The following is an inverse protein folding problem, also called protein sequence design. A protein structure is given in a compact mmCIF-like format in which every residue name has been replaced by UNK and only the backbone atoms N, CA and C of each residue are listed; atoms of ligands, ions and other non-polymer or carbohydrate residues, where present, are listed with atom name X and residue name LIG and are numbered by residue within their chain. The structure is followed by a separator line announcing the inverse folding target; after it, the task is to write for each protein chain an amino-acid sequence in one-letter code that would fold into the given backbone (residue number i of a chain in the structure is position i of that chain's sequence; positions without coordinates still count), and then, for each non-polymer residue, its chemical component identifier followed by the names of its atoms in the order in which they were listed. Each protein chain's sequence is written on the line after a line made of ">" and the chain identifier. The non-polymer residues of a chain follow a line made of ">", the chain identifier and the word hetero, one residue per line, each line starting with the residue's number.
data_IF_912438890083
#
_entry.id   IF_912438890083
#
_cell.length_a   1.000
_cell.length_b   1.000
_cell.length_c   1.000
_cell.angle_alpha   90.00
_cell.angle_beta   90.00
_cell.angle_gamma   90.00
#
_symmetry.space_group_name_H-M   'P 1'
#
loop_
_entity.id
_entity.type
_entity.pdbx_description
1 polymer ?
#
# COMPACT_ATOMS: atom_id res chain seq x y z
N UNK A 1 19.22 12.61 -17.42
CA UNK A 1 17.60 13.27 -17.09
C UNK A 1 17.54 13.72 -15.57
N UNK A 2 17.05 14.67 -15.31
CA UNK A 2 16.88 14.54 -14.10
C UNK A 2 14.90 15.61 -13.56
N UNK A 3 14.69 14.92 -12.40
CA UNK A 3 12.92 15.54 -12.19
C UNK A 3 12.94 16.40 -10.91
N UNK A 4 12.20 17.80 -11.28
CA UNK A 4 12.79 18.28 -9.54
C UNK A 4 11.02 17.79 -8.92
N UNK A 5 11.29 17.54 -8.02
CA UNK A 5 9.81 17.06 -7.05
C UNK A 5 9.63 18.29 -5.79
N UNK A 6 8.80 19.08 -5.83
CA UNK A 6 8.26 19.74 -4.38
C UNK A 6 6.89 19.70 -4.06
N UNK A 7 6.73 19.63 -3.22
CA UNK A 7 5.26 19.50 -2.46
C UNK A 7 5.47 18.61 -0.73
N UNK A 8 4.64 18.86 -0.60
CA UNK A 8 4.00 17.63 0.72
C UNK A 8 3.69 16.49 0.71
N UNK A 9 3.79 15.27 1.35
CA UNK A 9 3.69 14.07 1.29
C UNK A 9 2.60 14.24 2.70
N UNK A 10 1.56 13.72 2.32
CA UNK A 10 0.51 13.42 3.31
C UNK A 10 0.18 12.69 3.82
N UNK A 11 -0.39 11.97 5.09
CA UNK A 11 -1.26 10.82 6.00
C UNK A 11 -1.89 10.38 5.04
N UNK A 12 -2.68 11.18 3.76
CA UNK A 12 -3.84 10.36 2.98
C UNK A 12 -2.92 9.26 1.53
N UNK A 13 -1.64 9.69 1.20
CA UNK A 13 -1.07 9.00 0.30
C UNK A 13 -0.67 8.06 0.46
N UNK A 14 -0.20 7.68 2.01
CA UNK A 14 0.15 5.86 2.59
C UNK A 14 -1.29 5.79 3.08
N UNK A 15 -2.63 6.39 3.56
CA UNK A 15 -3.85 5.57 3.76
C UNK A 15 -4.04 5.09 2.37
N UNK A 16 -4.10 5.48 0.98
CA UNK A 16 -4.49 4.43 0.04
C UNK A 16 -3.42 3.27 0.07
N UNK A 17 -2.15 3.64 0.16
CA UNK A 17 -1.51 2.29 0.17
C UNK A 17 -1.85 1.11 1.21
N UNK A 18 -2.00 1.42 2.18
CA UNK A 18 -2.45 1.18 3.62
C UNK A 18 -3.68 -0.03 3.05
N UNK A 19 -4.43 1.10 2.88
CA UNK A 19 -6.30 0.45 2.80
C UNK A 19 -6.39 -0.61 1.25
N UNK A 20 -5.37 -0.86 0.40
CA UNK A 20 -5.32 -1.74 -0.49
C UNK A 20 -4.88 -2.60 0.28
N UNK A 21 -3.86 -3.13 1.00
CA UNK A 21 -3.08 -3.86 2.02
C UNK A 21 -4.24 -4.58 2.93
N UNK A 22 -4.35 -3.29 3.63
CA UNK A 22 -5.50 -4.22 4.11
C UNK A 22 -6.70 -4.99 3.79
N UNK A 23 -7.27 -4.26 2.55
CA UNK A 23 -8.10 -5.18 1.65
C UNK A 23 -8.18 -6.40 1.42
N UNK A 24 -6.73 -6.73 1.07
CA UNK A 24 -6.61 -8.16 0.71
C UNK A 24 -6.03 -8.97 1.89
N UNK A 25 -5.61 -8.43 2.52
CA UNK A 25 -5.98 -8.88 4.18
C UNK A 25 -7.37 -9.56 4.88
N UNK A 26 -8.17 -8.43 4.62
CA UNK A 26 -9.75 -9.11 4.84
C UNK A 26 -10.32 -9.79 4.17
N UNK A 27 -10.09 -9.69 2.60
CA UNK A 27 -10.22 -10.98 1.55
C UNK A 27 -10.03 -12.43 2.41
N UNK A 28 -8.44 -12.11 2.55
CA UNK A 28 -8.26 -13.18 2.93
C UNK A 28 -8.49 -13.97 4.28
N UNK A 29 -8.99 -13.11 5.31
CA UNK A 29 -9.37 -13.39 6.33
C UNK A 29 -10.48 -14.09 6.18
N UNK A 30 -11.33 -13.45 5.39
CA UNK A 30 -13.32 -13.45 5.05
C UNK A 30 -13.54 -14.70 4.80
N UNK A 31 -12.32 -15.35 3.35
CA UNK A 31 -12.34 -16.96 3.15
C UNK A 31 -12.36 -17.59 3.75
N UNK A 32 -11.28 -17.73 4.48
CA UNK A 32 -10.63 -18.01 5.50
C UNK A 32 -11.94 -18.44 6.99
N UNK A 33 -12.42 -17.86 7.20
CA UNK A 33 -13.25 -17.71 8.50
C UNK A 33 -15.08 -18.33 7.43
N UNK A 34 -14.95 -18.06 6.29
CA UNK A 34 -16.29 -18.97 5.75
C UNK A 34 -16.32 -20.96 5.16
N UNK A 35 -15.25 -20.96 5.04
CA UNK A 35 -14.66 -22.06 5.39
C UNK A 35 -14.62 -22.73 6.45
N UNK A 36 -14.13 -22.36 7.56
CA UNK A 36 -14.25 -22.48 8.87
C UNK A 36 -16.12 -22.65 9.34
N UNK A 37 -16.81 -22.06 8.60
CA UNK A 37 -18.08 -21.88 9.05
C UNK A 37 -19.00 -22.88 8.73
N UNK A 38 -18.73 -23.39 7.12
CA UNK A 38 -19.20 -24.41 6.51
C UNK A 38 -18.73 -25.41 6.85
N UNK A 39 -17.61 -25.80 7.67
CA UNK A 39 -17.28 -27.24 7.81
C UNK A 39 -18.03 -27.33 8.93
N UNK A 40 -18.02 -26.38 10.42
CA UNK A 40 -19.23 -26.41 11.73
C UNK A 40 -19.97 -26.23 11.21
N UNK A 41 -20.58 -25.77 10.30
CA UNK A 41 -22.12 -25.97 9.91
C UNK A 41 -23.04 -27.20 9.39
N UNK A 42 -21.81 -27.59 8.30
CA UNK A 42 -21.98 -29.65 7.61
C UNK A 42 -21.94 -30.19 9.77
N UNK A 43 -20.83 -30.59 10.20
CA UNK A 43 -20.11 -31.09 11.41
C UNK A 43 -21.54 -31.11 12.43
N UNK A 44 -22.32 -29.98 12.68
CA UNK A 44 -22.57 -29.49 13.57
C UNK A 44 -24.36 -29.45 13.90
N UNK A 45 -24.44 -30.01 12.28
CA UNK A 45 -26.04 -30.03 11.50
C UNK A 45 -26.74 -28.68 11.42
N UNK A 46 -26.16 -27.60 11.96
CA UNK A 46 -26.33 -25.71 12.64
C UNK A 46 -26.11 -24.98 11.87
N UNK A 47 -25.77 -25.14 10.46
CA UNK A 47 -25.22 -23.93 9.68
C UNK A 47 -25.54 -22.56 9.38
N UNK A 48 -26.69 -22.62 10.21
CA UNK A 48 -27.60 -21.09 10.48
C UNK A 48 -26.50 -20.13 11.54
N UNK A 49 -26.18 -20.97 12.35
CA UNK A 49 -25.26 -20.34 13.84
C UNK A 49 -24.26 -20.26 13.40
N UNK A 50 -23.56 -21.40 12.97
CA UNK A 50 -22.26 -21.08 12.19
C UNK A 50 -21.93 -20.31 11.45
N UNK A 51 -22.72 -20.04 10.64
CA UNK A 51 -22.54 -18.75 9.35
C UNK A 51 -22.87 -17.20 10.13
N UNK A 52 -23.81 -17.15 11.58
CA UNK A 52 -24.10 -15.78 12.33
C UNK A 52 -22.64 -15.58 12.82
N UNK A 53 -22.29 -16.78 13.66
CA UNK A 53 -21.03 -16.70 14.13
C UNK A 53 -19.45 -16.11 13.23
N UNK A 54 -19.79 -16.59 12.20
CA UNK A 54 -19.01 -16.27 10.67
C UNK A 54 -18.96 -15.12 10.58
N UNK A 55 -20.17 -14.82 10.30
CA UNK A 55 -20.44 -13.26 10.16
C UNK A 55 -20.08 -12.22 10.87
N UNK A 56 -20.45 -12.49 12.51
CA UNK A 56 -19.58 -11.65 13.32
C UNK A 56 -18.26 -11.45 13.84
N UNK A 57 -17.53 -12.56 13.54
CA UNK A 57 -15.75 -12.89 13.34
C UNK A 57 -15.52 -11.81 12.29
N UNK A 58 -16.00 -11.92 11.11
CA UNK A 58 -15.78 -11.18 9.97
C UNK A 58 -15.77 -9.64 10.23
N UNK A 59 -16.65 -9.27 11.09
CA UNK A 59 -17.02 -7.68 11.00
C UNK A 59 -15.72 -7.39 12.30
N UNK A 60 -15.87 -8.04 12.84
CA UNK A 60 -14.68 -7.66 13.89
C UNK A 60 -13.41 -7.47 13.35
N UNK A 61 -13.13 -8.88 12.54
CA UNK A 61 -12.06 -9.02 11.73
C UNK A 61 -11.57 -7.23 11.26
N UNK A 62 -12.58 -7.22 9.92
CA UNK A 62 -12.54 -5.83 9.03
C UNK A 62 -12.13 -4.81 9.97
N UNK A 63 -12.96 -4.63 11.27
CA UNK A 63 -12.27 -2.97 12.21
C UNK A 63 -11.47 -3.34 12.49
N UNK A 64 -10.94 -4.63 13.16
CA UNK A 64 -9.20 -4.78 14.05
C UNK A 64 -8.57 -4.51 12.86
N UNK A 65 -8.14 -5.04 11.93
CA UNK A 65 -7.27 -4.84 10.58
C UNK A 65 -7.52 -3.03 10.17
N UNK A 66 -8.56 -2.73 9.86
CA UNK A 66 -8.70 -1.51 9.89
C UNK A 66 -7.89 -0.74 10.84
N UNK A 67 -7.97 -0.91 12.14
CA UNK A 67 -7.33 -0.02 13.19
C UNK A 67 -6.06 -0.26 13.41
N UNK A 68 -5.52 -1.42 13.38
CA UNK A 68 -3.88 -2.03 13.74
C UNK A 68 -3.19 -1.41 12.39
N UNK A 69 -3.50 -1.56 10.83
CA UNK A 69 -3.17 -1.62 9.98
C UNK A 69 -2.88 -0.05 9.25
N UNK A 70 -4.07 0.36 9.70
CA UNK A 70 -4.31 1.94 8.78
C UNK A 70 -4.16 2.93 9.89
N UNK A 71 -4.86 3.27 11.36
CA UNK A 71 -5.24 4.13 12.28
C UNK A 71 -3.87 4.04 12.82
N UNK A 72 -3.24 2.87 13.71
CA UNK A 72 -2.17 2.80 14.21
C UNK A 72 -0.77 3.21 13.46
N UNK A 73 -0.92 2.83 11.99
CA UNK A 73 0.27 3.17 11.29
C UNK A 73 0.55 4.71 11.18
N UNK A 74 -0.77 5.68 11.05
CA UNK A 74 -0.54 6.72 10.90
C UNK A 74 -0.93 7.82 11.64
N UNK A 75 -0.90 6.98 13.01
CA UNK A 75 -1.29 7.91 14.29
C UNK A 75 0.03 8.39 14.48
N UNK A 76 1.25 8.35 14.51
CA UNK A 76 2.23 9.39 14.63
C UNK A 76 2.86 9.81 13.34
N UNK A 77 2.06 9.79 12.07
CA UNK A 77 2.42 10.38 10.74
C UNK A 77 2.84 11.76 10.46
N UNK A 78 3.96 12.32 10.37
CA UNK A 78 4.23 14.14 10.21
C UNK A 78 4.24 13.83 8.83
N UNK A 79 3.51 15.02 8.32
CA UNK A 79 3.93 15.44 6.88
C UNK A 79 5.01 15.42 6.34
N UNK A 80 5.51 15.31 5.28
CA UNK A 80 7.15 15.04 5.27
C UNK A 80 6.94 16.02 4.15
N UNK A 81 7.82 16.89 3.89
CA UNK A 81 8.19 18.24 2.88
C UNK A 81 9.28 17.50 2.11
N UNK A 82 9.14 17.59 0.61
CA UNK A 82 9.92 17.23 -0.21
C UNK A 82 10.00 18.75 -1.33
N UNK A 83 11.57 18.80 -1.37
CA UNK A 83 11.65 19.74 -2.31
C UNK A 83 13.98 19.16 -2.59
N UNK A 84 13.79 18.11 -3.92
CA UNK A 84 14.56 17.36 -3.95
C UNK A 84 14.56 17.14 -5.68
N UNK A 85 15.86 17.34 -5.91
CA UNK A 85 16.12 17.05 -7.35
C UNK A 85 16.41 15.55 -7.44
N UNK A 86 15.68 14.28 -8.71
CA UNK A 86 15.83 13.50 -8.53
C UNK A 86 16.28 12.83 -9.76
N UNK A 87 17.56 11.95 -9.82
CA UNK A 87 17.85 11.79 -10.69
C UNK A 87 17.73 9.99 -10.74
N UNK A 88 18.12 8.89 -11.67
CA UNK A 88 18.21 7.62 -12.52
C UNK A 88 19.16 6.92 -10.84
N UNK A 89 20.19 7.69 -11.03
CA UNK A 89 21.33 7.53 -10.27
C UNK A 89 21.62 7.70 -9.00
N UNK A 90 21.00 8.65 -8.62
CA UNK A 90 20.22 9.23 -7.01
C UNK A 90 19.50 8.22 -6.46
N UNK A 91 18.54 7.88 -7.08
CA UNK A 91 17.54 6.71 -6.80
C UNK A 91 17.69 5.25 -6.89
N UNK A 92 19.17 5.17 -7.61
CA UNK A 92 19.22 3.96 -7.52
C UNK A 92 20.21 3.54 -6.38
N UNK A 93 21.13 4.52 -5.82
CA UNK A 93 21.71 4.54 -4.75
C UNK A 93 21.43 5.16 -3.18
N UNK A 94 20.15 5.98 -3.32
CA UNK A 94 19.93 6.42 -2.37
C UNK A 94 18.53 5.49 -2.03
N UNK A 95 17.38 5.10 -2.84
CA UNK A 95 16.22 4.48 -2.53
C UNK A 95 17.14 2.66 -2.51
N UNK A 96 17.58 2.38 -3.29
CA UNK A 96 18.10 0.84 -3.38
C UNK A 96 16.70 0.30 -3.74
N UNK A 97 15.72 0.53 -4.70
CA UNK A 97 14.49 0.13 -4.50
C UNK A 97 14.24 -1.38 -4.82
N UNK A 98 13.50 -2.31 -3.39
CA UNK A 98 13.28 -3.80 -3.62
C UNK A 98 12.11 -4.02 -4.68
N UNK A 99 11.07 -2.53 -4.33
CA UNK A 99 9.78 -3.01 -5.35
C UNK A 99 9.40 -1.68 -5.75
N UNK A 100 8.73 -1.23 -7.17
CA UNK A 100 8.25 -0.05 -7.26
C UNK A 100 6.83 -0.22 -7.69
N UNK A 101 5.80 0.54 -7.31
CA UNK A 101 4.68 0.35 -7.32
C UNK A 101 3.64 1.44 -8.17
N UNK A 102 3.38 1.60 -9.14
CA UNK A 102 2.70 2.88 -9.75
C UNK A 102 1.54 2.92 -9.92
N UNK A 103 0.68 3.46 -8.87
CA UNK A 103 -1.15 4.07 -8.61
C UNK A 103 -1.27 5.24 -8.31
N UNK A 104 -2.44 5.53 -9.07
CA UNK A 104 -3.58 7.19 -8.90
C UNK A 104 -1.79 8.10 -9.10
N UNK A 105 -1.35 8.21 -10.13
CA UNK A 105 -0.28 9.08 -10.46
C UNK A 105 0.56 9.40 -8.93
N UNK A 106 0.87 7.98 -8.24
CA UNK A 106 1.84 8.14 -7.56
C UNK A 106 3.14 6.55 -7.86
N UNK A 107 4.01 7.24 -7.17
CA UNK A 107 5.03 6.09 -7.44
C UNK A 107 5.54 5.69 -5.75
N UNK A 108 5.27 4.59 -5.71
CA UNK A 108 5.90 4.26 -4.17
C UNK A 108 7.16 3.52 -4.28
N UNK A 109 8.32 3.77 -4.06
CA UNK A 109 9.61 2.66 -3.91
C UNK A 109 9.23 1.99 -2.53
N UNK A 110 9.56 0.96 -2.54
CA UNK A 110 9.39 0.12 -1.09
C UNK A 110 11.16 -0.03 -0.96
N UNK A 111 11.53 0.25 0.45
CA UNK A 111 12.99 0.35 0.78
C UNK A 111 12.62 -0.53 2.26
N UNK A 112 13.47 -1.62 2.02
CA UNK A 112 13.40 -2.78 3.15
C UNK A 112 12.05 -3.44 3.84
N UNK A 113 11.79 -3.44 4.86
CA UNK A 113 10.50 -3.95 5.17
C UNK A 113 9.62 -2.89 5.86
N UNK A 114 9.83 -1.82 6.09
CA UNK A 114 8.78 -0.55 6.56
C UNK A 114 9.01 0.62 5.59
N UNK A 115 9.90 0.66 5.05
CA UNK A 115 9.83 2.48 4.56
C UNK A 115 9.33 2.04 2.88
N UNK A 116 8.71 3.37 2.87
CA UNK A 116 7.97 3.79 1.31
C UNK A 116 8.31 4.94 0.93
N UNK A 117 9.15 5.33 0.02
CA UNK A 117 9.41 6.92 -0.25
C UNK A 117 8.68 6.82 -1.82
N UNK A 118 7.36 8.15 -1.50
CA UNK A 118 5.98 8.62 -2.50
C UNK A 118 6.84 9.33 -3.22
N UNK A 119 6.59 9.60 -4.44
CA UNK A 119 6.20 10.74 -5.60
C UNK A 119 5.60 10.87 -6.23
N UNK A 120 4.70 12.15 -6.35
CA UNK A 120 3.41 12.68 -6.98
C UNK A 120 3.55 13.08 -8.12
N UNK A 121 2.72 13.13 -9.06
CA UNK A 121 3.02 13.64 -10.10
C UNK A 121 2.70 15.34 -9.87
N UNK A 122 1.54 15.62 -9.01
CA UNK A 122 1.49 16.73 -8.97
C UNK A 122 2.71 17.46 -8.11
N UNK A 123 3.30 16.87 -7.70
CA UNK A 123 4.57 17.32 -7.18
C UNK A 123 5.71 17.76 -8.32
N UNK A 124 5.83 17.10 -9.03
CA UNK A 124 6.80 17.19 -10.52
C UNK A 124 6.49 18.72 -11.02
N UNK A 125 7.74 19.37 -10.77
CA UNK A 125 7.45 20.66 -11.54
C UNK A 125 7.65 20.75 -12.56
N UNK A 126 7.81 19.83 -13.75
CA UNK A 126 7.70 19.64 -15.09
C UNK A 126 6.46 18.62 -14.96
N UNK A 127 5.50 18.60 -15.37
CA UNK A 127 4.27 17.61 -15.34
C UNK A 127 4.35 16.97 -16.46
N UNK A 128 4.92 17.21 -17.71
CA UNK A 128 5.37 16.84 -19.19
C UNK A 128 5.95 15.58 -18.93
N UNK A 129 7.07 15.07 -18.36
CA UNK A 129 8.35 14.72 -17.95
C UNK A 129 8.01 13.46 -16.91
N UNK A 130 6.35 13.27 -16.32
CA UNK A 130 5.69 12.61 -15.63
C UNK A 130 6.28 11.09 -16.44
N UNK A 131 5.86 10.80 -17.35
CA UNK A 131 5.64 9.73 -18.21
C UNK A 131 7.18 9.29 -18.30
N UNK A 132 8.07 9.75 -18.54
CA UNK A 132 9.47 9.52 -18.76
C UNK A 132 9.66 8.85 -17.38
N UNK A 133 9.20 10.24 -16.31
CA UNK A 133 9.92 9.44 -14.59
C UNK A 133 9.21 7.95 -14.46
N UNK A 134 7.69 7.67 -15.07
CA UNK A 134 7.35 6.23 -14.48
C UNK A 134 7.91 5.29 -15.33
N UNK A 135 8.61 5.33 -16.38
CA UNK A 135 9.01 4.53 -17.63
C UNK A 135 10.47 4.32 -16.88
N UNK A 136 11.22 5.15 -16.36
CA UNK A 136 12.37 4.91 -15.80
C UNK A 136 12.30 4.39 -14.51
N UNK A 137 11.31 4.94 -13.80
CA UNK A 137 11.16 4.03 -12.58
C UNK A 137 10.66 1.91 -12.69
N UNK A 138 10.29 1.92 -13.58
CA UNK A 138 9.90 0.44 -14.12
C UNK A 138 10.65 -0.34 -14.48
N UNK A 139 12.06 0.39 -15.58
CA UNK A 139 12.95 -0.18 -16.09
C UNK A 139 14.24 -0.06 -14.85
N UNK A 140 14.43 0.26 -13.97
CA UNK A 140 15.34 0.18 -12.55
C UNK A 140 14.47 -1.13 -11.64
N UNK A 141 13.23 -1.57 -11.88
CA UNK A 141 12.96 -2.72 -10.90
C UNK A 141 13.38 -3.79 -12.20
N UNK A 142 13.31 -3.91 -13.03
CA UNK A 142 13.25 -4.72 -14.48
C UNK A 142 14.48 -5.51 -14.21
N UNK A 143 15.89 -4.70 -14.31
CA UNK A 143 17.21 -4.54 -14.30
C UNK A 143 17.21 -5.72 -13.22
N UNK A 144 16.56 -5.98 -12.05
CA UNK A 144 17.36 -6.57 -10.69
C UNK A 144 16.67 -8.34 -10.70
N UNK A 145 16.12 -8.72 -11.80
CA UNK A 145 15.88 -10.20 -12.69
C UNK A 145 17.06 -10.50 -13.23
#
# INVERSE_FOLDING_TARGET
>A
MWYHFKGTIEAKDYEVLLNRTVRVLQGGVAIILLIFAVINGVMQKNILVSLAIAVVCIVLAVFYLEWKFVRSALKTFQPTEIDQYVTQEALKLQLQPKKVLVMNACVYFFQGKNQVAIFKKSMLEDQSQWDSFVEMTKQMTQQKK
#
